data_IF_799347727968
#
_entry.id   IF_799347727968
#
_cell.length_a   1.000
_cell.length_b   1.000
_cell.length_c   1.000
_cell.angle_alpha   90.00
_cell.angle_beta   90.00
_cell.angle_gamma   90.00
#
_symmetry.space_group_name_H-M   'P 1'
#
loop_
_entity.id
_entity.type
_entity.pdbx_description
1 polymer ?
#
# COMPACT_ATOMS: atom_id res chain seq x y z
N UNK A 1 9.03 -8.33 6.43
CA UNK A 1 7.68 -7.72 6.04
C UNK A 1 7.84 -6.47 4.89
N UNK A 2 8.05 -5.58 5.15
CA UNK A 2 7.76 -4.39 3.89
C UNK A 2 9.21 -4.67 2.63
N UNK A 3 10.41 -5.26 3.06
CA UNK A 3 11.21 -6.06 1.99
C UNK A 3 10.33 -6.93 1.36
N UNK A 4 9.88 -7.88 2.03
CA UNK A 4 9.25 -8.69 1.52
C UNK A 4 8.08 -8.76 0.95
N UNK A 5 7.26 -8.13 0.82
CA UNK A 5 6.01 -7.69 0.37
C UNK A 5 6.92 -6.96 -1.23
N UNK A 6 7.39 -6.20 -1.04
CA UNK A 6 8.04 -5.36 -2.07
C UNK A 6 8.69 -6.59 -2.98
N UNK A 7 9.44 -7.55 -2.81
CA UNK A 7 10.12 -8.08 -3.50
C UNK A 7 8.56 -9.83 -4.41
N UNK A 8 7.87 -9.63 -3.64
CA UNK A 8 6.52 -10.37 -3.95
C UNK A 8 6.09 -9.66 -5.02
N UNK A 9 6.02 -8.32 -4.80
CA UNK A 9 5.28 -7.81 -5.69
C UNK A 9 5.93 -7.04 -7.25
N UNK A 10 7.17 -6.91 -6.66
CA UNK A 10 8.48 -7.57 -8.06
C UNK A 10 7.85 -8.56 -8.72
N UNK A 11 8.24 -9.66 -8.00
CA UNK A 11 7.93 -10.47 -8.87
C UNK A 11 6.94 -11.02 -9.72
N UNK A 12 5.71 -10.61 -8.54
CA UNK A 12 4.49 -10.63 -9.83
C UNK A 12 4.51 -9.90 -11.16
N UNK A 13 4.91 -8.62 -10.83
CA UNK A 13 5.15 -7.79 -12.09
C UNK A 13 6.04 -8.48 -13.35
N UNK A 14 7.19 -9.38 -12.49
CA UNK A 14 7.96 -9.88 -13.51
C UNK A 14 6.88 -11.24 -14.38
N UNK A 15 6.19 -11.69 -13.45
CA UNK A 15 5.57 -12.59 -14.14
C UNK A 15 4.40 -11.81 -15.26
N UNK A 16 3.94 -10.89 -14.50
CA UNK A 16 3.06 -10.46 -15.65
C UNK A 16 3.68 -9.76 -16.56
N UNK A 17 5.20 -9.32 -17.00
CA UNK A 17 5.34 -8.90 -17.95
C UNK A 17 5.94 -10.22 -19.18
N UNK A 18 6.56 -11.81 -18.54
CA UNK A 18 6.34 -12.77 -19.12
C UNK A 18 5.02 -12.92 -19.79
N UNK A 19 3.93 -13.16 -19.25
CA UNK A 19 2.24 -13.06 -19.69
C UNK A 19 1.77 -12.13 -20.91
N UNK A 20 2.45 -10.84 -20.61
CA UNK A 20 2.13 -9.88 -22.22
C UNK A 20 3.07 -10.60 -23.40
N UNK A 21 4.88 -10.63 -23.10
CA UNK A 21 5.10 -11.06 -24.01
C UNK A 21 5.02 -12.75 -24.55
N UNK A 22 3.99 -13.47 -23.73
CA UNK A 22 3.80 -14.90 -24.65
C UNK A 22 2.27 -14.14 -25.27
N UNK A 23 1.98 -13.45 -24.87
CA UNK A 23 0.49 -13.04 -25.90
C UNK A 23 0.78 -12.31 -27.06
N UNK A 24 2.05 -11.48 -27.17
CA UNK A 24 2.68 -11.19 -27.80
C UNK A 24 3.18 -11.78 -29.19
N UNK A 25 3.71 -13.05 -28.69
CA UNK A 25 4.10 -14.32 -29.33
C UNK A 25 2.85 -15.35 -30.27
N UNK A 26 2.00 -15.43 -29.34
CA UNK A 26 0.68 -15.88 -29.85
C UNK A 26 -0.33 -15.13 -30.86
N UNK A 27 -0.04 -13.93 -30.46
CA UNK A 27 -0.62 -13.07 -31.81
C UNK A 27 -0.14 -12.77 -32.92
N UNK A 28 1.25 -13.13 -33.14
CA UNK A 28 2.48 -13.23 -33.94
C UNK A 28 2.09 -14.82 -34.76
N UNK A 29 2.31 -15.43 -33.84
CA UNK A 29 1.50 -17.20 -34.64
C UNK A 29 0.39 -17.03 -34.94
N UNK A 30 -1.03 -16.17 -34.72
CA UNK A 30 -2.01 -16.34 -35.15
C UNK A 30 -2.39 -15.65 -36.56
N UNK A 31 -1.37 -14.53 -36.80
CA UNK A 31 -1.20 -14.04 -37.96
C UNK A 31 -1.04 -14.77 -39.08
N UNK A 32 0.41 -15.24 -38.35
CA UNK A 32 1.02 -16.45 -39.53
C UNK A 32 -0.26 -17.76 -40.01
N UNK A 33 -0.97 -18.00 -39.18
CA UNK A 33 -1.57 -19.44 -39.28
C UNK A 33 -3.06 -18.31 -40.42
N UNK A 34 -3.13 -17.35 -40.08
CA UNK A 34 -4.57 -16.45 -40.67
C UNK A 34 -3.58 -16.49 -42.64
N UNK A 35 -2.57 -16.26 -42.40
CA UNK A 35 -2.00 -15.90 -44.07
C UNK A 35 -1.92 -17.28 -44.58
N UNK A 36 -1.27 -18.26 -43.77
CA UNK A 36 -1.69 -19.45 -44.32
C UNK A 36 -2.85 -20.17 -45.06
N UNK A 37 -3.66 -19.34 -43.91
CA UNK A 37 -5.33 -20.05 -44.20
C UNK A 37 -5.49 -19.32 -45.50
N UNK A 38 -5.19 -17.67 -45.56
CA UNK A 38 -5.66 -17.26 -47.15
C UNK A 38 -4.77 -18.06 -48.53
N UNK A 39 -4.03 -18.48 -48.34
CA UNK A 39 -3.12 -19.47 -49.20
C UNK A 39 -4.11 -20.96 -49.50
N UNK A 40 -4.49 -21.19 -48.52
CA UNK A 40 -5.45 -22.54 -48.87
C UNK A 40 -6.58 -22.23 -49.17
N UNK A 41 -7.55 -21.53 -49.10
CA UNK A 41 -8.77 -20.72 -49.73
C UNK A 41 -8.20 -20.25 -51.26
N UNK A 42 -6.92 -19.57 -51.71
CA UNK A 42 -6.67 -19.83 -52.71
C UNK A 42 -6.42 -20.64 -53.59
N UNK A 43 -5.49 -22.12 -52.77
CA UNK A 43 -5.91 -23.71 -53.88
C UNK A 43 -7.14 -23.78 -53.69
N UNK A 44 -7.78 -23.81 -53.19
CA UNK A 44 -9.49 -24.31 -52.84
C UNK A 44 -9.98 -23.45 -54.22
N UNK A 45 -9.90 -22.20 -53.75
CA UNK A 45 -10.25 -21.43 -55.36
C UNK A 45 -9.90 -22.07 -56.79
N UNK A 46 -8.33 -22.07 -57.12
CA UNK A 46 -7.56 -22.47 -57.90
C UNK A 46 -8.37 -23.73 -58.29
N UNK A 47 -8.66 -24.78 -57.62
CA UNK A 47 -9.11 -26.46 -57.75
C UNK A 47 -10.70 -26.65 -58.26
N UNK A 48 -11.86 -25.66 -58.02
CA UNK A 48 -12.91 -25.31 -58.26
C UNK A 48 -12.95 -24.81 -59.59
N UNK A 49 -12.10 -23.81 -59.89
CA UNK A 49 -11.77 -23.12 -61.21
C UNK A 49 -11.28 -24.72 -62.06
N UNK A 50 -9.91 -25.07 -62.07
CA UNK A 50 -9.97 -26.78 -62.18
C UNK A 50 -10.76 -27.65 -62.64
N UNK A 51 -11.54 -27.83 -61.57
CA UNK A 51 -12.71 -28.92 -61.72
C UNK A 51 -13.75 -28.25 -62.73
N UNK A 52 -14.11 -27.16 -62.36
CA UNK A 52 -15.33 -26.70 -63.61
C UNK A 52 -14.48 -26.98 -65.35
N UNK A 53 -13.53 -26.19 -65.49
CA UNK A 53 -12.62 -26.85 -66.63
C UNK A 53 -12.67 -27.90 -67.29
N UNK A 54 -12.67 -28.94 -66.15
CA UNK A 54 -12.66 -30.37 -66.49
C UNK A 54 -13.86 -31.03 -66.34
N UNK A 55 -14.76 -30.42 -66.50
CA UNK A 55 -16.64 -30.69 -65.99
C UNK A 55 -16.82 -30.05 -67.64
N UNK A 56 -16.81 -28.69 -68.12
CA UNK A 56 -16.42 -28.36 -69.76
C UNK A 56 -16.11 -29.41 -70.62
N UNK A 57 -14.84 -29.60 -70.08
CA UNK A 57 -13.87 -30.46 -71.27
C UNK A 57 -14.50 -32.16 -71.54
N UNK A 58 -15.25 -32.72 -70.01
CA UNK A 58 -15.61 -33.75 -70.03
C UNK A 58 -17.13 -33.78 -71.06
N UNK A 59 -18.04 -32.37 -70.86
CA UNK A 59 -19.18 -32.43 -71.25
C UNK A 59 -18.96 -32.11 -73.08
N UNK A 60 -17.85 -31.62 -73.63
CA UNK A 60 -17.31 -31.83 -74.80
C UNK A 60 -17.04 -33.07 -75.30
N UNK A 61 -16.52 -34.17 -74.59
CA UNK A 61 -16.21 -35.38 -74.96
C UNK A 61 -17.31 -36.42 -75.07
N UNK A 62 -18.57 -35.90 -74.96
CA UNK A 62 -19.85 -36.83 -74.92
C UNK A 62 -20.03 -37.69 -74.08
N UNK A 63 -20.01 -39.10 -74.79
CA UNK A 63 -19.90 -40.35 -73.98
C UNK A 63 -18.65 -40.30 -73.26
N UNK A 64 -17.92 -40.39 -73.87
CA UNK A 64 -16.53 -40.92 -73.69
C UNK A 64 -15.73 -39.72 -72.29
N UNK A 65 -16.54 -39.10 -72.28
CA UNK A 65 -16.62 -37.76 -71.38
C UNK A 65 -17.12 -37.96 -69.67
N UNK A 66 -18.01 -39.38 -70.03
CA UNK A 66 -18.87 -39.71 -68.40
C UNK A 66 -17.89 -40.01 -67.27
N UNK A 67 -16.91 -40.53 -67.50
CA UNK A 67 -16.28 -40.80 -65.81
C UNK A 67 -15.37 -39.89 -65.27
N UNK A 68 -15.00 -38.58 -66.73
CA UNK A 68 -14.49 -37.22 -65.95
C UNK A 68 -15.70 -36.80 -65.71
N UNK A 69 -16.73 -36.35 -66.27
CA UNK A 69 -17.43 -35.62 -65.53
C UNK A 69 -17.46 -35.54 -63.93
N UNK A 70 -18.06 -37.03 -63.85
CA UNK A 70 -18.39 -37.29 -61.71
C UNK A 70 -16.98 -36.84 -61.31
N UNK A 71 -15.67 -36.99 -61.23
CA UNK A 71 -14.56 -37.00 -61.11
C UNK A 71 -14.67 -35.66 -60.88
N UNK A 72 -15.17 -34.54 -61.68
CA UNK A 72 -14.96 -33.02 -61.90
C UNK A 72 -15.89 -32.43 -60.90
N UNK A 73 -17.15 -33.43 -61.04
CA UNK A 73 -18.29 -32.89 -59.36
C UNK A 73 -17.53 -32.94 -58.44
N UNK A 74 -16.97 -34.15 -58.25
CA UNK A 74 -16.73 -34.53 -56.91
C UNK A 74 -15.40 -33.51 -56.55
N UNK A 75 -14.23 -33.31 -57.71
CA UNK A 75 -12.87 -32.51 -56.91
C UNK A 75 -13.93 -30.87 -56.62
N UNK A 76 -14.98 -30.34 -57.26
CA UNK A 76 -15.24 -29.41 -57.46
C UNK A 76 -15.84 -29.62 -55.74
N UNK A 77 -16.76 -30.28 -55.12
CA UNK A 77 -17.37 -30.11 -54.08
C UNK A 77 -16.31 -30.40 -53.33
N UNK A 78 -15.18 -30.93 -53.30
CA UNK A 78 -14.08 -30.92 -52.00
C UNK A 78 -13.26 -29.41 -52.13
N UNK A 79 -13.28 -28.87 -53.11
CA UNK A 79 -12.82 -27.55 -53.30
C UNK A 79 -13.75 -26.52 -52.87
N UNK A 80 -14.93 -26.85 -52.91
CA UNK A 80 -16.12 -25.77 -52.11
C UNK A 80 -15.72 -26.23 -50.04
N UNK A 81 -16.01 -27.40 -50.10
CA UNK A 81 -15.94 -28.06 -48.82
C UNK A 81 -14.53 -27.45 -47.85
N UNK A 82 -13.32 -27.42 -49.18
CA UNK A 82 -12.14 -26.78 -48.13
C UNK A 82 -12.15 -25.51 -48.48
N UNK A 83 -12.95 -24.58 -48.91
CA UNK A 83 -12.86 -22.91 -48.86
C UNK A 83 -14.10 -22.79 -47.88
N UNK A 84 -14.86 -23.36 -47.57
CA UNK A 84 -15.85 -23.00 -46.41
C UNK A 84 -15.27 -23.69 -45.30
N UNK A 85 -14.38 -24.35 -44.70
CA UNK A 85 -13.19 -24.88 -43.60
C UNK A 85 -12.53 -23.78 -43.51
N UNK A 86 -11.70 -23.06 -44.62
CA UNK A 86 -10.76 -21.98 -44.40
C UNK A 86 -11.21 -20.43 -44.15
N UNK A 87 -12.49 -20.50 -44.37
CA UNK A 87 -13.21 -19.61 -43.99
C UNK A 87 -13.69 -19.57 -42.03
N UNK A 88 -14.30 -20.48 -42.73
CA UNK A 88 -14.39 -20.77 -40.81
C UNK A 88 -13.16 -20.72 -39.68
N UNK A 89 -11.86 -21.45 -40.45
CA UNK A 89 -10.80 -21.33 -39.55
C UNK A 89 -10.30 -19.80 -39.21
N UNK A 90 -10.52 -19.09 -40.59
CA UNK A 90 -10.28 -17.72 -40.43
C UNK A 90 -11.07 -16.86 -39.42
N UNK A 91 -12.13 -17.21 -39.35
CA UNK A 91 -13.04 -16.59 -38.49
C UNK A 91 -12.89 -16.77 -36.62
N UNK A 92 -12.28 -17.99 -36.91
CA UNK A 92 -11.40 -18.55 -35.32
C UNK A 92 -10.33 -17.76 -34.71
N UNK A 93 -9.46 -17.69 -35.51
CA UNK A 93 -8.46 -16.82 -35.58
C UNK A 93 -8.32 -15.47 -35.82
N UNK A 94 -9.32 -15.29 -36.31
CA UNK A 94 -9.85 -13.56 -35.70
C UNK A 94 -10.12 -13.47 -34.43
N UNK A 95 -10.90 -14.35 -34.07
CA UNK A 95 -11.52 -14.46 -32.63
C UNK A 95 -10.59 -14.21 -31.79
N UNK A 96 -9.16 -15.03 -31.88
CA UNK A 96 -8.31 -15.48 -30.96
C UNK A 96 -7.56 -14.61 -31.22
N UNK A 97 -7.02 -13.43 -31.89
CA UNK A 97 -6.42 -12.35 -31.71
C UNK A 97 -7.04 -11.37 -30.84
N UNK A 98 -8.26 -10.93 -31.22
CA UNK A 98 -9.03 -10.46 -30.33
C UNK A 98 -9.13 -10.22 -28.55
N UNK A 99 -9.13 -11.79 -28.73
CA UNK A 99 -9.26 -12.38 -27.30
C UNK A 99 -8.12 -12.05 -26.66
N UNK A 100 -6.46 -12.62 -27.69
CA UNK A 100 -4.93 -12.25 -27.17
C UNK A 100 -4.68 -10.74 -26.95
N UNK A 101 -5.19 -9.55 -27.67
CA UNK A 101 -5.40 -8.45 -27.63
C UNK A 101 -6.33 -7.66 -26.36
N UNK A 102 -7.52 -8.20 -26.17
CA UNK A 102 -8.09 -7.86 -24.57
C UNK A 102 -7.23 -8.46 -23.65
N UNK A 103 -6.67 -9.91 -23.56
CA UNK A 103 -5.49 -10.41 -22.95
C UNK A 103 -4.81 -9.73 -22.42
N UNK A 104 -3.90 -9.04 -23.26
CA UNK A 104 -2.51 -8.69 -23.30
C UNK A 104 -2.90 -7.12 -22.51
N UNK A 105 -4.00 -6.47 -22.64
CA UNK A 105 -4.54 -5.25 -22.14
C UNK A 105 -4.47 -5.48 -20.83
N UNK A 106 -5.21 -6.03 -20.25
CA UNK A 106 -5.77 -6.59 -19.30
C UNK A 106 -4.46 -7.17 -17.77
N UNK A 107 -3.66 -7.81 -18.56
CA UNK A 107 -2.17 -8.47 -18.26
C UNK A 107 -1.19 -6.58 -18.03
N UNK A 108 -1.32 -5.81 -18.99
CA UNK A 108 -0.49 -4.59 -18.70
C UNK A 108 -1.00 -3.72 -17.53
N UNK A 109 -2.60 -3.76 -17.35
CA UNK A 109 -3.04 -2.65 -16.48
C UNK A 109 -2.58 -3.57 -14.74
N UNK A 110 -2.60 -4.80 -15.17
CA UNK A 110 -2.13 -5.52 -14.12
C UNK A 110 -0.57 -5.19 -13.06
N UNK A 111 0.04 -5.16 -14.50
CA UNK A 111 1.20 -4.66 -14.32
C UNK A 111 1.42 -3.77 -13.74
N UNK A 112 0.73 -2.17 -14.47
CA UNK A 112 0.61 -1.30 -13.73
C UNK A 112 0.01 -0.99 -11.89
N UNK A 113 -0.63 -2.29 -12.13
CA UNK A 113 -1.57 -1.68 -10.54
C UNK A 113 -0.18 -2.84 -9.58
N UNK A 114 0.45 -3.64 -9.35
CA UNK A 114 0.84 -4.04 -8.95
C UNK A 114 2.73 -3.36 -8.73
N UNK A 115 3.48 -2.04 -10.00
CA UNK A 115 3.92 -0.94 -9.45
C UNK A 115 3.41 -0.24 -8.87
N UNK A 116 1.90 0.70 -8.86
CA UNK A 116 2.05 1.64 -7.54
C UNK A 116 1.27 0.58 -6.32
N UNK A 117 1.25 -0.50 -6.22
CA UNK A 117 1.48 -1.82 -5.22
C UNK A 117 2.89 -1.63 -4.12
N UNK A 118 3.82 -1.82 -5.42
CA UNK A 118 5.24 -1.47 -4.82
C UNK A 118 5.68 -0.11 -4.38
N UNK A 119 5.53 0.86 -4.87
CA UNK A 119 5.44 2.36 -4.79
C UNK A 119 4.86 2.53 -3.56
N UNK A 120 3.80 2.05 -2.83
CA UNK A 120 3.62 2.39 -1.89
C UNK A 120 3.93 1.61 -0.44
N UNK A 121 4.65 0.24 -0.61
CA UNK A 121 4.79 -0.45 0.23
C UNK A 121 6.04 0.26 0.19
N UNK A 122 7.41 0.51 -0.63
CA UNK A 122 7.88 1.60 -0.41
C UNK A 122 7.90 2.67 0.40
N UNK A 123 6.68 3.43 0.59
CA UNK A 123 6.40 4.70 1.21
C UNK A 123 6.05 4.65 2.47
N UNK A 124 5.40 3.08 3.05
CA UNK A 124 5.10 2.87 4.23
C UNK A 124 6.43 2.11 4.67
N UNK A 125 7.86 1.62 4.05
CA UNK A 125 8.57 1.80 4.57
C UNK A 125 8.95 2.92 5.39
N UNK A 126 9.35 3.93 4.29
CA UNK A 126 9.79 5.23 4.82
C UNK A 126 9.28 5.61 6.40
N UNK A 127 7.95 5.51 6.41
CA UNK A 127 6.94 6.08 7.41
C UNK A 127 7.41 5.47 8.73
N UNK A 128 7.68 4.00 8.84
CA UNK A 128 7.93 2.80 9.60
C UNK A 128 9.33 3.59 10.01
N UNK A 129 10.20 3.84 9.40
CA UNK A 129 11.62 4.03 9.66
C UNK A 129 11.50 5.38 10.68
N UNK A 130 10.36 6.74 10.02
CA UNK A 130 10.21 7.60 10.86
C UNK A 130 9.58 7.42 12.22
N UNK A 131 8.21 7.06 11.85
CA UNK A 131 7.79 6.44 13.56
C UNK A 131 9.24 5.82 14.01
N UNK A 132 9.65 5.05 14.18
CA UNK A 132 10.99 4.14 14.85
C UNK A 132 12.03 5.90 15.53
N UNK A 133 12.01 6.11 14.14
CA UNK A 133 12.81 7.52 15.07
C UNK A 133 12.09 8.17 15.79
N UNK A 134 10.87 8.63 15.97
CA UNK A 134 9.84 9.52 16.56
C UNK A 134 10.17 8.70 17.50
N UNK A 135 9.73 7.65 17.94
CA UNK A 135 9.49 6.65 18.87
C UNK A 135 11.09 6.43 20.33
N UNK A 136 11.72 6.68 19.22
CA UNK A 136 13.28 6.68 19.85
C UNK A 136 13.48 7.78 21.22
N UNK A 137 12.95 8.96 19.81
CA UNK A 137 13.17 10.34 20.54
C UNK A 137 12.20 10.67 21.84
N UNK A 138 10.93 10.26 21.55
CA UNK A 138 9.80 10.23 22.68
C UNK A 138 10.42 9.72 23.75
N UNK A 139 11.31 8.30 23.35
CA UNK A 139 11.59 7.78 24.79
C UNK A 139 12.62 8.44 25.67
N UNK A 140 13.50 8.94 24.99
CA UNK A 140 14.93 10.02 25.59
C UNK A 140 14.17 11.27 26.14
N UNK A 141 13.01 11.78 25.38
CA UNK A 141 12.56 13.15 26.33
C UNK A 141 11.77 12.44 27.42
N UNK A 142 10.79 11.19 27.66
CA UNK A 142 10.66 11.02 28.66
C UNK A 142 11.54 10.29 30.10
N UNK A 143 12.55 9.97 29.59
CA UNK A 143 14.11 9.61 30.51
C UNK A 143 14.40 11.27 30.98
N UNK A 144 14.42 12.29 29.97
CA UNK A 144 14.88 13.83 30.80
C UNK A 144 13.59 14.40 31.71
N UNK A 145 12.18 13.86 31.49
CA UNK A 145 10.99 14.42 32.10
C UNK A 145 11.14 13.28 33.45
N UNK A 146 11.06 11.79 33.60
CA UNK A 146 11.37 11.32 34.65
C UNK A 146 12.85 11.71 35.58
N UNK A 147 13.73 12.53 35.35
CA UNK A 147 15.27 12.64 35.89
C UNK A 147 14.69 14.25 36.49
N UNK A 148 13.42 15.06 35.69
CA UNK A 148 12.76 15.92 36.39
C UNK A 148 12.21 15.62 37.45
N UNK A 149 11.24 15.09 37.23
CA UNK A 149 10.31 14.61 38.33
C UNK A 149 10.97 14.46 39.65
N UNK A 150 12.39 13.03 39.34
CA UNK A 150 12.97 13.11 40.54
C UNK A 150 13.71 14.43 41.50
N UNK A 151 13.76 14.98 40.85
CA UNK A 151 14.63 16.71 41.02
C UNK A 151 13.26 17.25 41.64
N UNK A 152 12.37 17.44 41.55
CA UNK A 152 10.84 17.76 41.71
C UNK A 152 10.88 17.44 43.48
N UNK A 153 10.52 15.77 43.45
CA UNK A 153 10.41 14.92 44.47
C UNK A 153 11.40 15.67 45.40
N UNK A 154 12.72 15.72 45.33
CA UNK A 154 14.36 16.15 46.12
C UNK A 154 13.49 17.69 46.83
N UNK A 155 13.49 18.42 45.61
CA UNK A 155 13.17 20.20 46.08
C UNK A 155 11.90 19.83 46.92
N UNK A 156 10.93 18.85 46.66
CA UNK A 156 9.64 18.76 47.78
C UNK A 156 9.72 18.25 49.27
N UNK A 157 10.90 17.31 49.15
CA UNK A 157 11.25 17.01 50.63
C UNK A 157 11.96 17.72 51.26
N UNK A 158 13.30 18.35 50.42
CA UNK A 158 13.79 19.52 51.33
C UNK A 158 12.71 20.49 51.96
N UNK A 159 11.69 21.11 51.32
CA UNK A 159 10.65 22.18 51.68
C UNK A 159 9.60 21.18 52.25
N UNK A 160 9.70 20.47 52.65
CA UNK A 160 8.93 19.87 53.80
C UNK A 160 9.96 20.06 55.37
N UNK A 161 11.29 19.44 55.06
CA UNK A 161 12.21 19.42 55.83
C UNK A 161 12.09 20.78 56.71
N UNK A 162 12.63 22.12 55.59
CA UNK A 162 12.55 23.11 55.81
C UNK A 162 11.02 23.84 56.87
N UNK A 163 10.12 23.52 56.26
CA UNK A 163 8.83 23.91 57.08
C UNK A 163 8.88 23.25 58.91
N UNK A 164 9.30 21.81 58.70
CA UNK A 164 9.30 21.16 60.29
C UNK A 164 10.65 22.46 61.03
N UNK A 165 11.73 22.45 60.16
CA UNK A 165 12.74 23.66 61.30
C UNK A 165 12.35 24.87 61.44
N UNK A 166 11.80 25.25 60.34
CA UNK A 166 10.60 26.84 60.93
C UNK A 166 9.97 26.51 61.83
N UNK A 167 9.25 25.30 61.98
CA UNK A 167 7.91 25.33 62.73
C UNK A 167 8.81 25.05 64.52
N UNK A 168 9.14 23.95 63.96
CA UNK A 168 10.48 24.15 65.57
C UNK A 168 11.28 25.34 66.23
N UNK A 169 11.78 25.97 65.22
CA UNK A 169 12.18 27.42 65.47
C UNK A 169 11.30 28.27 66.40
N UNK A 170 9.97 28.54 65.48
CA UNK A 170 9.18 29.33 65.80
C UNK A 170 8.53 29.33 67.23
N UNK A 171 8.34 27.74 67.45
CA UNK A 171 8.17 27.44 68.86
C UNK A 171 9.46 27.57 69.78
N UNK A 172 10.31 27.38 69.71
CA UNK A 172 11.27 27.88 70.35
C UNK A 172 11.48 29.04 70.81
N UNK A 173 11.32 30.03 69.89
CA UNK A 173 11.17 31.57 69.69
C UNK A 173 9.73 31.95 70.84
N UNK A 174 9.09 31.18 70.21
CA UNK A 174 7.35 31.27 71.36
C UNK A 174 7.66 31.35 72.75
N UNK A 175 8.53 30.10 73.24
CA UNK A 175 9.19 29.69 74.36
C UNK A 175 9.69 30.51 75.02
N UNK A 176 11.25 31.23 74.42
CA UNK A 176 11.56 32.06 74.95
C UNK A 176 10.85 33.38 75.30
N UNK A 177 10.46 33.75 74.29
CA UNK A 177 9.37 34.75 74.68
C UNK A 177 8.81 35.25 75.91
N UNK A 178 8.15 34.10 75.79
CA UNK A 178 6.90 33.85 77.17
C UNK A 178 7.98 33.83 78.58
N UNK A 179 8.82 32.93 78.88
CA UNK A 179 9.98 33.21 79.85
C UNK A 179 10.68 34.50 80.22
N UNK A 180 11.05 35.38 79.04
CA UNK A 180 10.97 36.77 79.11
C UNK A 180 9.90 37.73 79.82
N UNK A 181 8.59 37.25 79.07
CA UNK A 181 7.65 38.10 79.75
C UNK A 181 7.43 37.34 80.85
N UNK A 182 8.09 36.04 81.82
CA UNK A 182 7.51 35.88 83.26
C UNK A 182 8.59 36.72 83.67
N UNK A 183 9.96 37.08 83.51
CA UNK A 183 11.24 37.06 83.68
C UNK A 183 10.69 38.68 84.22
N UNK A 184 10.22 39.85 83.48
CA UNK A 184 9.88 40.98 83.20
C UNK A 184 8.68 41.04 84.17
N UNK A 185 7.30 39.91 84.43
CA UNK A 185 6.38 40.44 85.00
C UNK A 185 7.07 39.86 86.58
N UNK A 186 7.88 39.50 87.03
CA UNK A 186 8.38 39.53 88.45
C UNK A 186 8.76 40.93 88.69
N UNK A 187 9.19 41.89 88.61
CA UNK A 187 9.67 42.87 88.67
C UNK A 187 8.50 43.60 88.92
N UNK A 188 8.04 43.76 90.24
CA UNK A 188 7.03 44.90 91.00
C UNK A 188 7.40 46.43 90.37
N UNK A 189 6.84 47.23 89.93
CA UNK A 189 6.96 48.54 89.96
C UNK A 189 6.73 48.78 91.26
N UNK A 190 7.12 49.59 92.25
CA UNK A 190 7.20 50.13 93.06
C UNK A 190 5.72 51.30 93.18
N UNK A 191 4.71 50.82 93.75
CA UNK A 191 3.51 51.36 93.51
C UNK A 191 3.58 53.04 93.34
N UNK A 192 3.13 53.39 92.55
CA UNK A 192 2.57 54.85 92.43
C UNK A 192 2.03 55.33 93.37
N UNK A 193 2.47 56.04 94.21
CA UNK A 193 2.40 56.41 95.65
C UNK A 193 0.95 57.14 95.24
N UNK A 194 -0.40 56.68 95.86
CA UNK A 194 -1.46 57.12 95.85
C UNK A 194 -1.14 59.05 96.15
N UNK A 195 -1.16 60.04 95.66
CA UNK A 195 -1.02 61.26 96.12
C UNK A 195 -1.70 61.85 96.80
N UNK A 196 -0.91 61.77 97.85
CA UNK A 196 -1.65 62.25 99.52
C UNK A 196 -2.26 63.49 99.24
N UNK A 197 -3.60 63.14 99.44
CA UNK A 197 -4.99 64.59 100.09
C UNK A 197 -4.22 65.22 100.68
N UNK A 198 -3.48 66.78 100.53
CA UNK A 198 -3.38 67.79 101.06
C UNK A 198 -4.99 67.95 101.69
N UNK A 199 -5.50 68.31 102.84
CA UNK A 199 -6.25 69.36 103.11
C UNK A 199 -5.75 70.47 103.53
N UNK A 200 -6.41 71.67 102.92
CA UNK A 200 -5.92 73.08 103.67
C UNK A 200 -7.16 73.50 103.69
N UNK A 201 -7.74 74.00 104.75
CA UNK A 201 -8.54 74.33 105.00
C UNK A 201 -8.20 76.14 104.92
N UNK A 202 -9.63 76.99 104.45
CA UNK A 202 -10.12 77.94 105.42
C UNK A 202 -10.69 78.36 104.11
#
# INVERSE_FOLDING_TARGET
LAAEASDVAAQGGAAVAQVVQTMAGIEASSHRIADITAVIDGIAFQTNILALNAAVEAARAGEEGRGFAVVASEVRALAQRSASAAKEIKGLIEASVAQVADGSELASQAGQTLQRVVASVSELGGLIEEIANASQEQAAGIEQVNQSIVQMDGVTQQNAALVEEASAAARALNAQSSELQQSVGQFRLADAQPARKERVAA
#
